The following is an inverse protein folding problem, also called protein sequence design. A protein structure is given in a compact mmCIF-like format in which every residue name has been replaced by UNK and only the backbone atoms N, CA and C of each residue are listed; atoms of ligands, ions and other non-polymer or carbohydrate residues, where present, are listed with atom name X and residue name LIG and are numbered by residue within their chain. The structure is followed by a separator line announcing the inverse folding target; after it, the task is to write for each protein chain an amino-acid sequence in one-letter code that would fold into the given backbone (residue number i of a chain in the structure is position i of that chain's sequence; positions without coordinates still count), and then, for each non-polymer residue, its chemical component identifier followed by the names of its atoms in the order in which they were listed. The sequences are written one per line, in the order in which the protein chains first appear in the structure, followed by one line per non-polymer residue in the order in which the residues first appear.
data_IF_863995690542
#
_entry.id   IF_863995690542
#
_cell.length_a   1.000
_cell.length_b   1.000
_cell.length_c   1.000
_cell.angle_alpha   90.00
_cell.angle_beta   90.00
_cell.angle_gamma   90.00
#
_symmetry.space_group_name_H-M   'P 1'
#
loop_
_entity.id
_entity.type
_entity.pdbx_description
1 polymer ?
#
# COMPACT_ATOMS: atom_id res chain seq x y z
N UNK A 1 30.29 -9.81 3.62
CA UNK A 1 29.24 -8.64 4.42
C UNK A 1 28.80 -7.79 3.46
N UNK A 2 27.91 -7.89 2.56
CA UNK A 2 27.29 -6.79 1.94
C UNK A 2 26.62 -5.69 2.55
N UNK A 3 27.00 -4.30 1.76
CA UNK A 3 26.75 -3.34 2.18
C UNK A 3 25.38 -3.28 1.98
N UNK A 4 24.74 -3.08 3.00
CA UNK A 4 22.90 -2.47 2.83
C UNK A 4 23.27 -0.99 2.45
N UNK A 5 23.51 -0.79 0.47
CA UNK A 5 23.38 0.36 -0.06
C UNK A 5 21.89 0.43 0.08
N UNK A 6 21.24 1.96 0.25
CA UNK A 6 19.53 2.35 0.01
C UNK A 6 19.72 2.28 -1.81
N UNK A 7 18.65 1.36 -1.62
CA UNK A 7 18.30 0.82 -3.03
C UNK A 7 17.48 2.48 -3.90
N UNK A 8 18.19 2.51 -4.93
CA UNK A 8 17.41 4.02 -5.74
C UNK A 8 15.77 3.44 -5.92
N UNK A 9 14.82 4.35 -5.75
CA UNK A 9 13.52 4.34 -5.52
C UNK A 9 13.15 3.36 -6.90
N UNK A 10 13.82 3.66 -7.91
CA UNK A 10 13.36 2.83 -9.57
C UNK A 10 13.63 1.44 -9.45
N UNK A 11 14.51 1.14 -8.70
CA UNK A 11 14.96 -0.14 -8.53
C UNK A 11 14.31 -1.11 -7.30
N UNK A 12 14.03 -0.28 -5.96
CA UNK A 12 12.87 -0.80 -5.10
C UNK A 12 11.55 -1.24 -5.11
N UNK A 13 11.33 -0.17 -6.19
CA UNK A 13 9.37 -0.13 -6.40
C UNK A 13 9.31 -1.04 -7.54
N UNK A 14 10.51 -0.62 -8.73
CA UNK A 14 10.51 -1.74 -9.86
C UNK A 14 10.34 -3.60 -9.75
N UNK A 15 10.04 -3.81 -8.63
CA UNK A 15 9.84 -4.91 -7.85
C UNK A 15 9.09 -5.68 -8.07
N UNK A 16 9.00 -7.22 -8.51
CA UNK A 16 7.48 -8.11 -8.56
C UNK A 16 7.30 -8.32 -7.17
N UNK A 17 8.01 -8.79 -6.24
CA UNK A 17 7.71 -8.93 -4.82
C UNK A 17 6.79 -7.69 -4.16
N UNK A 18 5.62 -8.08 -3.42
CA UNK A 18 5.10 -7.26 -2.40
C UNK A 18 5.93 -6.81 -1.53
N UNK A 19 5.19 -5.16 -1.94
CA UNK A 19 5.97 -4.04 -0.93
C UNK A 19 5.09 -3.55 0.44
N UNK A 20 6.13 -3.96 1.97
CA UNK A 20 4.88 -3.60 3.16
C UNK A 20 5.35 -2.36 3.39
N UNK A 21 4.73 -1.32 3.69
CA UNK A 21 4.58 -0.33 4.74
C UNK A 21 4.81 -0.78 6.36
N UNK A 22 6.27 -1.00 6.77
CA UNK A 22 6.03 -1.54 7.96
C UNK A 22 5.72 -0.30 8.95
N UNK A 23 6.15 0.96 8.77
CA UNK A 23 5.93 1.92 10.02
C UNK A 23 5.69 3.29 9.19
N UNK A 24 4.57 3.86 9.40
CA UNK A 24 4.47 5.38 8.66
C UNK A 24 4.14 6.22 10.01
N UNK A 25 4.46 7.48 9.55
CA UNK A 25 3.81 8.77 10.50
C UNK A 25 2.40 9.39 10.16
N UNK A 26 1.87 8.61 9.58
CA UNK A 26 0.53 9.42 9.16
C UNK A 26 -0.53 8.85 10.11
N UNK A 27 -0.68 9.80 10.65
CA UNK A 27 -2.05 10.42 11.83
C UNK A 27 -3.37 10.25 11.01
N UNK A 28 -3.52 10.89 9.84
CA UNK A 28 -4.90 10.94 9.13
C UNK A 28 -5.91 9.51 9.17
N UNK A 29 -5.14 8.29 8.77
CA UNK A 29 -5.73 7.14 8.47
C UNK A 29 -5.26 6.17 9.59
N UNK A 30 -6.58 5.70 9.87
CA UNK A 30 -6.04 4.27 10.57
C UNK A 30 -5.81 2.58 10.29
N UNK A 31 -5.30 2.85 8.50
CA UNK A 31 -4.85 1.55 7.84
C UNK A 31 -3.44 0.65 8.62
N UNK A 32 -4.16 -0.42 8.34
CA UNK A 32 -3.11 -1.58 8.61
C UNK A 32 -3.18 -2.35 7.34
N UNK A 33 -1.83 -3.13 7.57
CA UNK A 33 -1.65 -4.07 6.33
C UNK A 33 -1.11 -3.60 4.81
N UNK A 34 -0.81 -2.66 5.06
CA UNK A 34 -0.56 -1.89 3.83
C UNK A 34 0.38 -2.30 2.70
N UNK A 35 0.06 -2.70 1.64
CA UNK A 35 1.18 -3.31 0.61
C UNK A 35 0.44 -2.74 -0.70
N UNK A 36 1.80 -2.37 -1.49
CA UNK A 36 1.58 -2.59 -2.43
C UNK A 36 2.33 -3.43 -3.50
N UNK A 37 1.53 -3.89 -4.54
CA UNK A 37 1.95 -4.89 -5.82
C UNK A 37 2.27 -4.44 -6.52
N UNK A 38 2.95 -4.78 -7.16
CA UNK A 38 3.00 -4.33 -8.77
C UNK A 38 2.04 -4.86 -9.90
N UNK A 39 1.29 -4.14 -10.48
CA UNK A 39 0.53 -5.04 -11.72
C UNK A 39 1.18 -4.73 -13.01
N UNK A 40 2.04 -3.79 -12.97
CA UNK A 40 2.45 -3.66 -14.44
C UNK A 40 3.77 -2.67 -14.43
N UNK A 41 4.60 -2.78 -15.48
CA UNK A 41 5.55 -1.51 -15.45
C UNK A 41 5.91 -1.68 -17.30
N UNK A 42 5.28 -0.12 -17.51
CA UNK A 42 5.25 -0.21 -19.29
C UNK A 42 6.62 1.18 -19.28
N UNK A 43 8.10 0.76 -19.79
CA UNK A 43 8.59 2.03 -19.65
C UNK A 43 8.92 2.51 -18.45
N UNK A 44 8.84 3.56 -18.36
CA UNK A 44 8.40 4.40 -16.99
C UNK A 44 7.39 4.82 -16.42
N UNK A 45 6.32 3.94 -16.81
CA UNK A 45 5.02 3.43 -16.46
C UNK A 45 5.25 2.54 -15.25
N UNK A 46 4.62 3.15 -13.98
CA UNK A 46 4.49 1.86 -13.22
C UNK A 46 2.62 1.77 -12.58
N UNK A 47 2.03 0.30 -12.73
CA UNK A 47 0.91 0.52 -12.18
C UNK A 47 0.84 -0.21 -10.87
N UNK A 48 0.23 -0.27 -9.60
CA UNK A 48 0.70 -0.77 -8.40
C UNK A 48 -0.78 -1.01 -8.30
N UNK A 49 -1.04 -2.19 -7.29
CA UNK A 49 -2.33 -2.29 -6.62
C UNK A 49 -2.06 -2.02 -5.19
N UNK A 50 -2.39 -1.13 -4.52
CA UNK A 50 -2.36 -0.45 -3.26
C UNK A 50 -3.62 -1.06 -2.13
N UNK A 51 -3.08 -1.95 -1.30
CA UNK A 51 -3.92 -2.39 -0.96
C UNK A 51 -3.95 -2.85 0.98
N UNK A 52 -4.82 -2.12 1.81
CA UNK A 52 -4.67 -2.38 3.05
C UNK A 52 -6.02 -2.57 3.59
N UNK A 53 -6.07 -2.96 4.81
CA UNK A 53 -7.41 -2.80 6.16
C UNK A 53 -7.75 -1.42 6.50
N UNK A 54 -8.90 -1.03 6.83
CA UNK A 54 -9.32 0.13 7.62
C UNK A 54 -9.67 -0.96 8.94
N UNK A 55 -9.44 0.16 10.46
CA UNK A 55 -9.53 -0.38 11.36
C UNK A 55 -11.55 -0.49 11.58
N UNK A 56 -11.89 0.81 11.25
CA UNK A 56 -13.14 1.54 11.79
C UNK A 56 -13.78 1.86 10.22
N UNK A 57 -15.42 1.64 10.31
CA UNK A 57 -15.76 1.17 11.64
C UNK A 57 -15.87 -0.28 11.39
N UNK A 58 -15.56 -1.36 9.97
CA UNK A 58 -15.45 -2.22 10.27
C UNK A 58 -14.09 -2.67 9.40
N UNK A 59 -13.34 -3.78 9.95
CA UNK A 59 -11.99 -4.68 9.30
C UNK A 59 -12.73 -5.21 7.59
N UNK A 60 -12.42 -3.28 6.87
CA UNK A 60 -12.65 -3.86 5.65
C UNK A 60 -11.64 -4.12 4.66
N UNK A 61 -11.18 -4.78 3.55
CA UNK A 61 -10.35 -4.76 2.98
C UNK A 61 -10.62 -3.59 2.16
N UNK A 62 -9.20 -2.70 1.54
CA UNK A 62 -9.65 -1.70 0.55
C UNK A 62 -8.07 -2.12 -0.52
N UNK A 63 -8.46 -2.23 -1.99
CA UNK A 63 -7.55 -2.19 -3.31
C UNK A 63 -8.31 -0.88 -4.01
N UNK A 64 -6.75 -0.27 -3.77
CA UNK A 64 -6.64 0.57 -4.79
C UNK A 64 -5.60 0.52 -6.09
N UNK A 65 -6.01 0.93 -7.23
CA UNK A 65 -5.44 1.19 -8.64
C UNK A 65 -4.19 1.91 -8.52
N UNK A 66 -3.15 2.14 -8.55
CA UNK A 66 -2.31 3.77 -8.40
C UNK A 66 -1.08 3.30 -9.81
N UNK A 67 -1.52 4.37 -10.55
CA UNK A 67 -0.57 4.87 -11.07
C UNK A 67 0.62 6.05 -11.15
N UNK A 68 1.98 5.62 -11.46
CA UNK A 68 3.13 6.80 -11.17
C UNK A 68 3.82 6.32 -12.52
N UNK A 69 4.63 7.33 -12.71
CA UNK A 69 6.01 7.28 -13.79
C UNK A 69 7.10 7.88 -13.13
N UNK A 70 8.10 7.32 -13.29
CA UNK A 70 9.84 7.62 -13.16
C UNK A 70 9.65 8.79 -14.05
N UNK A 71 10.11 10.07 -12.86
CA UNK A 71 10.47 11.40 -14.11
C UNK A 71 11.92 11.72 -13.31
N UNK A 72 12.43 12.04 -13.86
CA UNK A 72 13.96 13.10 -13.48
C UNK A 72 14.71 12.18 -12.09
N UNK A 73 16.02 11.84 -12.27
CA UNK A 73 16.58 11.26 -11.17
C UNK A 73 16.21 10.19 -10.20
N UNK A 74 14.93 9.76 -10.89
CA UNK A 74 14.78 8.18 -9.90
C UNK A 74 13.63 9.38 -9.35
N UNK A 75 12.83 9.61 -9.64
CA UNK A 75 11.71 10.53 -8.69
C UNK A 75 10.45 9.39 -9.45
N UNK A 76 9.32 9.10 -8.04
CA UNK A 76 8.07 8.50 -9.09
C UNK A 76 7.24 9.88 -8.43
N UNK A 77 6.37 10.13 -9.74
CA UNK A 77 5.62 11.03 -9.51
C UNK A 77 4.26 10.28 -10.00
N UNK A 78 3.44 9.87 -8.20
CA UNK A 78 2.06 9.69 -8.45
C UNK A 78 1.46 10.29 -8.88
N UNK A 79 -0.11 10.13 -9.93
CA UNK A 79 -1.13 11.10 -10.04
C UNK A 79 -1.73 11.81 -8.79
N UNK A 80 -1.53 10.72 -7.35
CA UNK A 80 -2.05 11.78 -6.69
C UNK A 80 -0.65 12.86 -5.56
N UNK A 81 -1.27 13.43 -5.02
CA UNK A 81 -0.32 14.81 -4.12
C UNK A 81 0.51 14.16 -3.25
N UNK A 82 1.23 15.04 -3.67
CA UNK A 82 2.74 14.28 -2.29
C UNK A 82 2.79 14.09 -1.10
N UNK A 83 2.64 12.39 -0.52
CA UNK A 83 2.44 12.56 0.65
C UNK A 83 3.02 13.07 1.85
N UNK A 84 2.62 14.05 2.94
CA UNK A 84 3.28 14.99 3.75
C UNK A 84 3.43 13.99 5.18
N UNK A 85 4.05 12.66 4.46
CA UNK A 85 3.82 11.74 5.56
C UNK A 85 5.64 10.37 5.29
N UNK A 86 5.85 10.06 5.92
CA UNK A 86 7.17 8.94 5.89
C UNK A 86 6.31 7.74 6.61
N UNK A 87 7.20 7.10 5.38
CA UNK A 87 6.97 4.95 5.40
C UNK A 87 8.07 4.66 5.44
N UNK A 88 8.31 3.87 6.10
CA UNK A 88 9.63 3.07 5.92
C UNK A 88 8.78 1.40 5.50
N UNK A 89 9.25 1.00 4.14
CA UNK A 89 9.01 0.29 3.39
C UNK A 89 9.92 -0.59 3.19
N UNK A 90 9.37 -2.12 3.07
CA UNK A 90 10.25 -3.24 2.97
C UNK A 90 9.89 -4.34 1.78
N UNK A 91 10.82 -4.94 1.81
CA UNK A 91 10.53 -6.24 0.28
C UNK A 91 9.85 -7.38 1.15
N UNK A 92 8.63 -7.70 0.33
CA UNK A 92 8.37 -9.06 1.09
C UNK A 92 9.22 -9.89 1.41
N UNK A 93 10.33 -10.63 0.54
CA UNK A 93 11.05 -11.66 0.84
C UNK A 93 11.86 -11.07 1.92
N UNK A 94 12.51 -10.13 1.80
CA UNK A 94 13.20 -9.56 3.74
C UNK A 94 12.44 -9.76 4.67
N UNK A 95 11.17 -9.55 4.99
CA UNK A 95 10.36 -9.93 5.95
C UNK A 95 10.17 -10.92 6.57
N UNK A 96 9.96 -11.69 4.97
CA UNK A 96 9.25 -13.64 5.18
C UNK A 96 10.65 -14.15 6.01
N UNK A 97 12.11 -13.76 6.08
CA UNK A 97 13.12 -14.15 5.79
C UNK A 97 13.71 -13.70 7.68
N UNK A 98 13.63 -12.27 7.68
CA UNK A 98 13.90 -11.51 8.77
C UNK A 98 13.14 -11.26 9.94
N UNK A 99 11.70 -11.30 8.93
CA UNK A 99 10.43 -10.86 9.97
C UNK A 99 10.34 -9.22 10.04
N UNK A 100 11.48 -8.68 10.54
CA UNK A 100 11.72 -7.04 10.98
C UNK A 100 12.11 -6.56 9.65
N UNK A 101 12.10 -5.25 9.87
CA UNK A 101 13.99 -4.21 8.95
C UNK A 101 15.18 -4.35 9.76
N UNK A 102 16.37 -3.83 9.12
CA UNK A 102 17.50 -3.85 9.83
C UNK A 102 17.40 -2.79 10.61
N UNK A 103 17.92 -2.64 11.39
CA UNK A 103 18.16 -1.86 12.45
C UNK A 103 18.87 -0.26 12.15
N UNK A 104 19.66 -0.69 10.56
CA UNK A 104 20.09 0.69 10.34
C UNK A 104 18.97 1.22 9.61
N UNK A 105 17.94 0.78 9.06
CA UNK A 105 16.66 1.19 8.06
C UNK A 105 15.84 1.55 8.68
N UNK A 106 15.70 1.30 9.96
CA UNK A 106 15.03 1.29 10.84
C UNK A 106 14.95 3.12 11.67
N UNK A 107 16.49 2.87 11.87
CA UNK A 107 17.49 4.25 12.59
C UNK A 107 17.21 5.40 11.68
N UNK A 108 17.16 4.79 10.44
CA UNK A 108 17.02 6.31 9.27
C UNK A 108 15.74 6.58 9.12
N UNK A 109 14.54 5.88 9.38
CA UNK A 109 13.69 6.49 9.84
C UNK A 109 13.12 7.23 10.73
N UNK A 110 13.38 7.16 11.77
CA UNK A 110 13.43 7.77 13.32
C UNK A 110 13.83 9.15 12.99
N UNK A 111 15.26 9.03 12.25
CA UNK A 111 16.00 10.35 12.20
C UNK A 111 15.04 11.48 11.07
N UNK A 112 14.54 10.86 9.97
CA UNK A 112 13.62 11.68 9.63
C UNK A 112 11.78 11.93 9.96
N UNK A 113 12.05 10.76 10.45
CA UNK A 113 10.28 10.88 10.71
C UNK A 113 9.99 10.86 12.37
N UNK A 114 11.17 11.52 12.97
CA UNK A 114 11.01 11.80 14.77
C UNK A 114 10.30 10.43 15.25
N UNK A 115 9.02 9.87 14.61
CA UNK A 115 8.56 8.59 14.93
C UNK A 115 7.12 8.09 14.79
N UNK A 116 7.20 6.79 13.94
CA UNK A 116 6.15 6.29 13.79
C UNK A 116 5.60 5.36 14.00
N UNK A 117 4.03 4.79 13.71
CA UNK A 117 3.33 3.83 14.02
C UNK A 117 3.63 2.43 13.48
N UNK A 118 3.94 1.67 13.95
CA UNK A 118 3.30 -0.19 13.17
C UNK A 118 1.99 -0.11 12.68
N UNK A 119 2.79 -0.43 11.21
CA UNK A 119 1.44 -0.95 10.32
C UNK A 119 1.35 -2.20 9.68
N UNK A 120 2.62 -2.74 10.25
CA UNK A 120 3.13 -4.33 9.78
C UNK A 120 2.64 -5.18 11.17
N UNK A 121 2.09 -6.27 10.57
CA UNK A 121 2.05 -7.67 11.65
C UNK A 121 2.52 -9.22 11.00
N UNK A 122 2.79 -10.02 11.13
CA UNK A 122 3.01 -11.48 10.39
C UNK A 122 1.76 -11.93 10.05
N UNK A 123 0.34 -11.62 10.43
CA UNK A 123 -0.85 -11.66 10.08
C UNK A 123 -0.79 -11.01 8.94
N UNK A 124 -0.83 -9.52 8.46
CA UNK A 124 -0.65 -9.10 7.67
C UNK A 124 -0.50 -9.41 6.16
N UNK A 125 0.23 -10.50 6.46
CA UNK A 125 1.15 -11.80 5.06
C UNK A 125 -0.59 -12.21 4.33
N UNK A 126 -2.08 -12.50 5.30
CA UNK A 126 -2.94 -12.97 4.54
C UNK A 126 -3.75 -11.79 3.48
N UNK A 127 -3.74 -10.85 4.03
CA UNK A 127 -4.39 -10.21 2.45
C UNK A 127 -3.68 -10.12 1.53
N UNK A 128 -2.65 -10.12 0.68
CA UNK A 128 -2.19 -10.92 -0.46
C UNK A 128 -2.70 -12.05 -1.14
N UNK A 129 -3.05 -12.98 -0.13
CA UNK A 129 -3.98 -14.41 -0.66
C UNK A 129 -5.63 -14.01 -1.48
N UNK A 130 -5.30 -14.56 -2.33
CA UNK A 130 -6.89 -14.08 -2.83
C UNK A 130 -8.15 -14.77 -1.99
N UNK A 131 -9.41 -14.16 -1.96
CA UNK A 131 -9.97 -14.62 -1.01
C UNK A 131 -10.14 -16.08 -2.30
N UNK A 132 -11.21 -17.31 -1.25
CA UNK A 132 -11.67 -18.40 -1.93
C UNK A 132 -12.50 -17.72 -2.53
N UNK A 133 -13.30 -18.31 -3.97
CA UNK A 133 -14.05 -17.71 -4.82
C UNK A 133 -15.58 -17.63 -3.68
N UNK A 134 -15.55 -18.51 -2.81
CA UNK A 134 -16.80 -18.60 -2.13
C UNK A 134 -17.24 -17.70 -1.05
N UNK A 135 -16.64 -16.71 -0.83
CA UNK A 135 -16.69 -15.08 0.04
C UNK A 135 -16.52 -13.68 -0.72
N UNK A 136 -16.67 -14.08 -2.15
CA UNK A 136 -17.29 -13.14 -2.96
C UNK A 136 -18.56 -12.76 -3.10
N UNK A 137 -19.20 -12.55 -1.55
CA UNK A 137 -20.57 -11.48 -1.64
C UNK A 137 -20.22 -9.96 -2.68
N UNK A 138 -21.09 -10.34 -3.83
CA UNK A 138 -21.35 -9.50 -4.52
C UNK A 138 -21.96 -8.12 -4.00
N UNK A 139 -21.18 -7.08 -3.33
CA UNK A 139 -22.17 -6.16 -2.71
C UNK A 139 -23.22 -5.98 -4.24
N UNK A 140 -24.54 -5.64 -4.27
CA UNK A 140 -25.47 -5.63 -4.61
C UNK A 140 -25.17 -3.75 -5.33
N UNK A 141 -25.14 -3.66 -6.55
CA UNK A 141 -24.74 -2.35 -7.16
C UNK A 141 -26.10 -1.50 -6.86
N UNK A 142 -25.69 -0.31 -6.27
CA UNK A 142 -26.78 0.84 -5.72
C UNK A 142 -27.99 1.04 -6.74
N UNK A 143 -29.11 0.56 -6.54
CA UNK A 143 -30.17 0.95 -7.72
C UNK A 143 -30.24 2.22 -7.91
N UNK A 144 -29.73 2.87 -9.15
CA UNK A 144 -30.62 4.04 -9.28
C UNK A 144 -31.73 4.79 -8.94
N UNK A 145 -32.02 5.31 -8.28
CA UNK A 145 -33.34 5.64 -7.89
C UNK A 145 -33.75 6.25 -9.11
N UNK A 146 -34.69 5.72 -9.46
CA UNK A 146 -35.70 6.31 -10.45
C UNK A 146 -36.91 7.98 -9.69
N UNK A 147 -36.42 8.84 -10.82
CA UNK A 147 -37.21 9.81 -10.39
C UNK A 147 -39.00 9.55 -9.92
N UNK A 148 -39.40 9.89 -8.50
CA UNK A 148 -40.89 9.88 -8.43
C UNK A 148 -41.80 10.78 -9.74
N UNK A 149 -42.34 10.22 -10.00
CA UNK A 149 -43.41 9.88 -10.54
C UNK A 149 -44.72 10.47 -9.90
N UNK A 150 -45.34 11.79 -9.54
CA UNK A 150 -46.85 12.15 -9.07
C UNK A 150 -47.89 11.67 -9.89
N UNK A 151 -48.47 11.24 -9.73
CA UNK A 151 -49.93 10.45 -10.26
C UNK A 151 -50.69 9.96 -9.18
N UNK A 152 -51.90 10.01 -9.09
CA UNK A 152 -52.66 10.80 -8.96
C UNK A 152 -53.81 10.70 -7.95
N UNK A 153 -54.53 11.22 -7.57
CA UNK A 153 -56.19 11.09 -7.35
C UNK A 153 -56.59 12.66 -6.48
#
# INVERSE_FOLDING_TARGET
MTELQRPNSTKFLSTNQPIWTYNTTNKWNNYWCVVDVRERLQKENIEYQHTYYVKFPQKQKVSVEMHGAFKYQNNLVASKKVKPWHELRVWNSFLLKYRRPTITCQHYFNLEAKQGRLVYHPVCQKIIYKAHPAQQKTVPAQRQQLPFRNTSV
#
